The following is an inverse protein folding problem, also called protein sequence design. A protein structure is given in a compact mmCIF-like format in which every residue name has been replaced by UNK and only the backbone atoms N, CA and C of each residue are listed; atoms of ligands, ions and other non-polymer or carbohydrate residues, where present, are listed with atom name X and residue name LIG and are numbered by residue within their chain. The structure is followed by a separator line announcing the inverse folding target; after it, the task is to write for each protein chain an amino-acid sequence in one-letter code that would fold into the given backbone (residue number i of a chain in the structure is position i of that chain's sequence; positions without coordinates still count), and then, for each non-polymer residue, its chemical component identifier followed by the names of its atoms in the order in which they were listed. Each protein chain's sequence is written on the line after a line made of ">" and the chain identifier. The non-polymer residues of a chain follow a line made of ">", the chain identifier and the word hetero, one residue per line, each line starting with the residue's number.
data_IF_079666888852
#
_entry.id   IF_079666888852
#
_cell.length_a   1.000
_cell.length_b   1.000
_cell.length_c   1.000
_cell.angle_alpha   90.00
_cell.angle_beta   90.00
_cell.angle_gamma   90.00
#
_symmetry.space_group_name_H-M   'P 1'
#
loop_
_entity.id
_entity.type
_entity.pdbx_description
1 polymer ?
#
# COMPACT_ATOMS: atom_id res chain seq x y z
N UNK A 1 -11.28 -3.53 -22.49
CA UNK A 1 -10.22 -3.56 -21.64
C UNK A 1 -10.57 -1.94 -20.80
N UNK A 2 -10.11 -2.40 -19.39
CA UNK A 2 -10.41 -1.27 -18.41
C UNK A 2 -9.37 -0.78 -17.97
N UNK A 3 -9.46 0.66 -17.39
CA UNK A 3 -9.10 1.66 -17.68
C UNK A 3 -9.18 2.58 -15.86
N UNK A 4 -8.11 2.39 -15.11
CA UNK A 4 -8.69 2.82 -13.74
C UNK A 4 -7.32 4.62 -13.80
N UNK A 5 -8.28 5.36 -12.77
CA UNK A 5 -7.98 6.89 -12.57
C UNK A 5 -7.66 6.30 -10.82
N UNK A 6 -6.32 6.90 -10.28
CA UNK A 6 -6.16 7.25 -8.56
C UNK A 6 -6.70 8.65 -8.56
N UNK A 7 -7.95 8.62 -7.59
CA UNK A 7 -8.82 9.55 -6.56
C UNK A 7 -7.29 10.30 -6.20
N UNK A 8 -7.34 11.77 -6.37
CA UNK A 8 -5.96 11.93 -5.87
C UNK A 8 -6.99 13.79 -5.30
N UNK A 9 -6.65 14.88 -4.64
CA UNK A 9 -6.57 16.48 -4.64
C UNK A 9 -7.12 17.18 -5.99
N UNK A 10 -6.45 16.59 -7.28
CA UNK A 10 -6.57 17.38 -8.61
C UNK A 10 -7.61 16.74 -9.60
N UNK A 11 -8.66 15.66 -8.71
CA UNK A 11 -9.72 14.98 -9.54
C UNK A 11 -10.31 14.21 -8.44
N UNK A 12 -11.04 14.70 -7.71
CA UNK A 12 -11.71 14.49 -6.41
C UNK A 12 -13.55 15.21 -6.69
N UNK A 13 -13.16 16.08 -7.28
CA UNK A 13 -15.03 16.98 -7.71
C UNK A 13 -15.50 16.15 -8.86
N UNK A 14 -16.98 16.74 -8.98
CA UNK A 14 -17.75 15.83 -9.57
C UNK A 14 -17.73 16.28 -10.95
N UNK A 15 -17.30 17.56 -11.43
CA UNK A 15 -17.04 17.73 -12.45
C UNK A 15 -15.93 17.18 -13.16
N UNK A 16 -14.60 17.07 -12.25
CA UNK A 16 -13.67 15.94 -12.95
C UNK A 16 -13.39 14.45 -13.26
N UNK A 17 -14.42 14.21 -12.27
CA UNK A 17 -15.12 12.63 -12.42
C UNK A 17 -15.47 12.34 -13.65
N UNK A 18 -17.25 13.36 -13.95
CA UNK A 18 -18.00 13.33 -14.96
C UNK A 18 -16.47 13.26 -16.20
N UNK A 19 -15.68 13.92 -16.23
CA UNK A 19 -15.40 14.29 -17.27
C UNK A 19 -14.52 13.03 -17.61
N UNK A 20 -14.02 12.29 -16.72
CA UNK A 20 -13.06 11.39 -16.51
C UNK A 20 -14.06 10.07 -17.42
N UNK A 21 -15.72 9.85 -16.74
CA UNK A 21 -16.46 8.88 -16.99
C UNK A 21 -16.44 8.99 -18.21
N UNK A 22 -16.83 9.97 -18.94
CA UNK A 22 -17.43 10.08 -20.42
C UNK A 22 -16.21 9.63 -21.28
N UNK A 23 -14.60 9.92 -20.82
CA UNK A 23 -13.39 9.53 -21.41
C UNK A 23 -13.35 7.95 -21.34
N UNK A 24 -14.07 7.24 -21.05
CA UNK A 24 -13.97 6.06 -20.42
C UNK A 24 -12.98 5.28 -19.54
N UNK A 25 -12.63 5.95 -18.56
CA UNK A 25 -12.52 5.50 -17.37
C UNK A 25 -13.35 4.89 -16.68
N UNK A 26 -13.14 3.25 -16.52
CA UNK A 26 -14.27 1.91 -16.01
C UNK A 26 -13.76 2.03 -14.39
N UNK A 27 -12.75 2.56 -13.66
CA UNK A 27 -12.42 2.64 -12.29
C UNK A 27 -11.96 3.71 -11.67
N UNK A 28 -11.89 3.64 -10.16
CA UNK A 28 -11.37 4.79 -9.61
C UNK A 28 -10.88 3.83 -8.15
N UNK A 29 -9.71 4.04 -8.19
CA UNK A 29 -8.88 3.69 -7.19
C UNK A 29 -8.22 4.80 -6.07
N UNK A 30 -9.35 4.25 -4.77
CA UNK A 30 -8.58 5.15 -3.55
C UNK A 30 -7.33 4.60 -2.94
N UNK A 31 -5.79 5.16 -2.92
CA UNK A 31 -4.80 4.99 -1.96
C UNK A 31 -4.97 4.85 -0.80
N UNK A 32 -5.27 4.06 -0.21
CA UNK A 32 -5.58 4.10 1.89
C UNK A 32 -4.52 4.09 2.41
N UNK A 33 -2.92 4.17 1.86
CA UNK A 33 -1.90 4.45 2.82
C UNK A 33 -1.27 5.79 3.22
N UNK A 34 -2.06 6.56 2.97
CA UNK A 34 -1.71 8.03 3.28
C UNK A 34 -3.23 8.13 4.51
N UNK A 35 -4.36 7.87 3.72
CA UNK A 35 -5.65 8.46 4.87
C UNK A 35 -6.62 7.00 4.52
N UNK A 36 -7.39 6.89 6.23
CA UNK A 36 -8.21 5.72 5.79
C UNK A 36 -9.31 6.27 5.20
N UNK A 37 -9.99 5.24 4.83
CA UNK A 37 -11.65 5.46 3.89
C UNK A 37 -12.31 6.51 4.53
N UNK A 38 -13.10 6.34 5.93
CA UNK A 38 -13.94 7.17 6.48
C UNK A 38 -13.55 8.81 6.17
N UNK A 39 -12.15 9.16 5.65
CA UNK A 39 -11.68 10.20 5.73
C UNK A 39 -12.07 10.85 4.35
N UNK A 40 -12.67 9.86 3.10
CA UNK A 40 -12.67 10.05 1.80
C UNK A 40 -14.29 10.00 1.62
N UNK A 41 -15.26 10.12 2.20
CA UNK A 41 -16.44 10.44 1.95
C UNK A 41 -16.90 11.32 0.93
N UNK A 42 -16.48 12.39 0.87
CA UNK A 42 -16.61 13.27 0.44
C UNK A 42 -16.23 12.89 -1.30
N UNK A 43 -14.95 12.62 -1.47
CA UNK A 43 -15.01 12.31 -2.73
C UNK A 43 -15.42 10.87 -3.43
N UNK A 44 -15.98 9.85 -2.36
CA UNK A 44 -16.92 9.20 -2.56
C UNK A 44 -18.44 9.59 -3.43
N UNK A 45 -18.41 10.49 -2.54
CA UNK A 45 -19.83 11.40 -2.90
C UNK A 45 -19.82 11.70 -4.25
N UNK A 46 -19.09 12.45 -4.37
CA UNK A 46 -18.76 13.16 -5.76
C UNK A 46 -18.73 12.21 -6.57
N UNK A 47 -18.11 11.17 -6.06
CA UNK A 47 -17.92 10.09 -7.67
C UNK A 47 -19.38 9.76 -7.83
N UNK A 48 -20.23 9.43 -6.88
CA UNK A 48 -21.25 8.99 -6.90
C UNK A 48 -22.31 9.73 -7.82
N UNK A 49 -22.07 11.07 -7.40
CA UNK A 49 -22.71 12.08 -8.07
C UNK A 49 -22.43 12.37 -9.54
N UNK A 50 -20.74 11.68 -9.77
CA UNK A 50 -20.60 11.91 -11.12
C UNK A 50 -21.22 10.71 -12.25
N UNK A 51 -21.77 9.78 -11.55
CA UNK A 51 -22.08 8.68 -11.85
C UNK A 51 -23.63 8.91 -12.05
N UNK A 52 -24.22 9.54 -11.51
CA UNK A 52 -25.73 9.74 -11.60
C UNK A 52 -25.70 11.00 -12.78
N UNK A 53 -24.88 12.27 -12.74
CA UNK A 53 -24.91 13.13 -13.55
C UNK A 53 -24.81 12.35 -15.27
N UNK A 54 -23.61 11.58 -15.44
CA UNK A 54 -23.56 10.51 -16.52
C UNK A 54 -23.87 9.74 -17.24
N UNK A 55 -24.70 8.82 -16.12
CA UNK A 55 -25.74 7.68 -16.63
C UNK A 55 -24.41 6.52 -16.35
N UNK A 56 -23.30 6.65 -16.60
CA UNK A 56 -22.08 5.97 -16.26
C UNK A 56 -21.67 5.39 -15.02
N UNK A 57 -21.04 3.78 -14.93
CA UNK A 57 -20.90 3.18 -13.76
C UNK A 57 -19.66 3.04 -13.73
N UNK A 58 -18.83 3.24 -12.72
CA UNK A 58 -17.05 2.89 -12.33
C UNK A 58 -16.93 1.95 -11.07
N UNK A 59 -16.02 0.95 -11.48
CA UNK A 59 -15.51 0.34 -10.27
C UNK A 59 -14.57 1.03 -9.39
N UNK A 60 -15.39 1.31 -8.02
CA UNK A 60 -14.72 1.91 -6.73
C UNK A 60 -13.92 0.73 -6.32
N UNK A 61 -12.74 1.48 -6.16
CA UNK A 61 -11.33 0.25 -5.58
C UNK A 61 -10.66 1.00 -4.82
N UNK A 62 -10.42 0.14 -3.34
CA UNK A 62 -9.69 0.55 -2.15
C UNK A 62 -8.32 -0.46 -2.96
N UNK A 63 -7.05 0.53 -2.24
CA UNK A 63 -5.70 -0.28 -2.27
C UNK A 63 -5.20 0.34 -0.69
N UNK A 64 -5.52 -1.25 -0.42
CA UNK A 64 -5.11 -1.39 1.11
C UNK A 64 -3.37 -0.90 1.63
N UNK A 65 -3.23 -0.79 2.64
CA UNK A 65 -1.93 -0.74 3.23
C UNK A 65 -1.00 -2.20 3.38
N UNK A 66 -1.55 -3.29 3.63
CA UNK A 66 -1.06 -4.39 3.92
C UNK A 66 -0.01 -4.28 4.61
N UNK A 67 1.14 -5.47 4.78
CA UNK A 67 2.26 -5.79 5.56
C UNK A 67 2.98 -4.27 5.45
N UNK A 68 2.69 -3.62 4.49
CA UNK A 68 3.91 -2.49 4.33
C UNK A 68 4.48 -1.72 5.73
N UNK A 69 6.25 -1.91 5.73
CA UNK A 69 6.96 -0.96 6.73
C UNK A 69 6.94 0.39 6.86
N UNK A 70 6.62 1.23 7.37
CA UNK A 70 7.07 2.38 7.16
C UNK A 70 7.50 3.02 8.51
N UNK A 71 8.65 3.95 8.35
CA UNK A 71 9.11 4.79 9.63
C UNK A 71 8.20 5.29 10.72
N UNK A 72 8.24 5.43 11.62
CA UNK A 72 7.94 6.39 12.29
C UNK A 72 7.39 7.76 12.42
N UNK A 73 6.86 8.56 13.59
CA UNK A 73 6.90 10.29 12.74
C UNK A 73 8.57 10.89 13.49
N UNK A 74 8.58 11.76 12.63
CA UNK A 74 10.24 12.28 12.94
C UNK A 74 9.53 13.73 12.70
N UNK A 75 10.29 14.73 14.13
CA UNK A 75 10.05 16.02 14.48
C UNK A 75 10.51 16.51 13.65
N UNK A 76 11.51 16.94 12.68
CA UNK A 76 12.31 17.24 11.69
C UNK A 76 12.59 15.80 10.53
N UNK A 77 12.74 16.74 9.38
CA UNK A 77 13.48 15.62 8.12
C UNK A 77 15.09 16.01 8.92
N UNK A 78 15.60 14.37 8.53
CA UNK A 78 16.84 13.87 8.96
C UNK A 78 17.69 14.12 7.57
N UNK A 79 18.66 14.62 7.86
CA UNK A 79 20.12 14.91 6.16
C UNK A 79 20.60 13.45 6.63
N UNK A 80 20.44 12.37 5.83
CA UNK A 80 21.42 11.30 5.59
C UNK A 80 22.55 11.49 4.74
N UNK A 81 23.91 12.20 4.72
CA UNK A 81 24.70 11.99 4.31
C UNK A 81 25.49 10.69 4.24
N UNK A 82 26.41 10.20 2.85
CA UNK A 82 26.53 9.26 2.22
C UNK A 82 28.15 8.75 3.51
N UNK A 83 28.00 7.63 3.75
CA UNK A 83 29.04 7.14 4.56
C UNK A 83 29.31 7.22 6.51
N UNK A 84 27.97 8.31 6.87
CA UNK A 84 27.84 8.97 8.01
C UNK A 84 26.75 7.47 8.92
N UNK A 85 27.04 7.40 10.01
CA UNK A 85 26.15 6.88 10.71
C UNK A 85 24.91 7.19 11.64
N UNK A 86 23.94 5.85 11.52
CA UNK A 86 22.74 6.63 12.10
C UNK A 86 21.83 5.05 12.43
N UNK A 87 21.01 6.20 13.43
CA UNK A 87 20.64 4.35 14.23
C UNK A 87 19.35 4.13 14.44
N UNK A 88 18.76 2.99 13.70
CA UNK A 88 17.09 2.51 13.68
C UNK A 88 17.27 2.32 15.17
N UNK A 89 16.05 2.90 15.40
CA UNK A 89 15.21 2.99 17.01
C UNK A 89 15.52 4.10 17.70
N UNK A 90 16.32 4.73 16.78
CA UNK A 90 17.03 5.89 18.19
C UNK A 90 16.75 7.07 16.83
N UNK A 91 17.61 7.06 16.01
CA UNK A 91 17.60 8.58 14.95
C UNK A 91 16.83 8.20 14.05
N UNK A 92 15.74 7.21 13.98
CA UNK A 92 14.97 6.63 12.71
C UNK A 92 13.86 6.12 13.53
N UNK A 93 12.70 6.26 13.80
CA UNK A 93 11.89 5.39 14.48
C UNK A 93 11.56 4.28 13.56
N UNK A 94 11.39 2.78 14.17
CA UNK A 94 10.95 1.67 13.78
C UNK A 94 10.30 1.26 14.45
N UNK A 95 9.28 0.04 14.19
CA UNK A 95 9.16 -0.61 15.19
C UNK A 95 10.08 -2.10 15.48
N UNK A 96 9.44 -2.83 16.66
CA UNK A 96 10.50 -3.39 17.24
C UNK A 96 10.62 -4.69 16.60
N UNK A 97 9.76 -5.27 15.80
CA UNK A 97 10.06 -6.26 14.48
C UNK A 97 11.29 -6.29 13.71
N UNK A 98 11.36 -4.77 12.90
CA UNK A 98 12.08 -4.48 11.84
C UNK A 98 13.69 -4.59 13.38
N UNK A 99 13.56 -3.82 14.04
CA UNK A 99 15.18 -3.85 14.61
C UNK A 99 15.19 -5.45 15.02
N UNK A 100 14.34 -6.37 15.40
CA UNK A 100 14.51 -7.62 16.04
C UNK A 100 15.27 -8.78 14.67
N UNK A 101 14.77 -8.20 13.20
CA UNK A 101 15.14 -8.76 11.92
C UNK A 101 16.51 -8.12 11.54
N UNK A 102 17.03 -7.01 11.92
CA UNK A 102 18.50 -6.37 11.56
C UNK A 102 19.90 -7.44 12.09
N UNK A 103 20.46 -7.59 10.51
CA UNK A 103 21.07 -8.27 10.59
C UNK A 103 22.87 -7.65 9.73
N UNK A 104 23.70 -7.86 10.27
CA UNK A 104 25.00 -7.31 10.18
C UNK A 104 25.48 -6.96 8.41
N UNK A 105 25.36 -6.11 7.62
CA UNK A 105 25.45 -6.53 6.15
C UNK A 105 23.72 -6.66 5.49
N UNK A 106 22.98 -6.38 6.22
CA UNK A 106 21.33 -6.44 5.26
C UNK A 106 21.70 -5.11 4.96
N UNK A 107 20.78 -4.95 3.81
CA UNK A 107 20.42 -3.60 3.37
C UNK A 107 18.92 -3.00 3.61
N UNK A 108 18.98 -1.86 3.95
CA UNK A 108 17.74 -1.12 4.55
C UNK A 108 17.90 -0.31 3.33
N UNK A 109 16.44 -0.10 2.82
CA UNK A 109 15.55 0.77 1.46
C UNK A 109 14.94 1.63 2.71
N UNK A 110 15.10 2.85 1.80
CA UNK A 110 13.76 3.87 2.90
C UNK A 110 13.56 5.26 1.97
N UNK A 111 12.25 4.74 1.50
CA UNK A 111 11.50 6.15 0.98
C UNK A 111 11.52 5.50 -0.88
N UNK A 112 10.86 4.35 -0.75
CA UNK A 112 11.11 3.65 -2.04
C UNK A 112 12.28 3.57 -2.62
N UNK A 113 13.47 3.32 -1.85
CA UNK A 113 14.94 2.89 -2.74
C UNK A 113 15.20 3.94 -2.58
N UNK A 114 14.83 5.38 -2.34
CA UNK A 114 15.61 6.58 -2.53
C UNK A 114 16.84 6.99 -1.84
N UNK A 115 16.95 6.12 -1.06
CA UNK A 115 18.05 6.33 0.53
C UNK A 115 18.21 4.68 0.55
N UNK A 116 19.22 4.50 1.27
CA UNK A 116 19.74 3.20 1.25
C UNK A 116 20.94 2.66 3.06
N UNK A 117 20.61 2.24 3.63
CA UNK A 117 21.38 2.26 4.57
C UNK A 117 22.17 0.61 4.44
N UNK A 118 23.36 0.44 5.26
CA UNK A 118 23.35 -0.83 5.04
C UNK A 118 23.76 -1.40 6.62
N UNK A 119 23.03 -2.05 7.62
CA UNK A 119 23.35 -2.69 8.73
C UNK A 119 24.59 -3.38 9.24
N UNK A 120 25.59 -2.08 10.16
CA UNK A 120 26.83 -2.42 10.74
C UNK A 120 27.06 -3.39 11.81
N UNK A 121 25.93 -3.09 12.73
CA UNK A 121 25.42 -4.07 14.11
C UNK A 121 24.40 -3.81 15.07
N UNK A 122 23.20 -4.46 15.38
CA UNK A 122 22.41 -3.85 15.89
C UNK A 122 21.14 -2.98 15.50
N UNK A 123 21.10 -2.44 15.52
CA UNK A 123 20.10 -0.97 14.70
C UNK A 123 21.37 -0.01 14.65
N UNK A 124 22.55 -0.22 14.55
CA UNK A 124 23.43 1.05 14.09
C UNK A 124 23.70 0.59 12.00
N UNK A 125 23.37 1.91 11.41
CA UNK A 125 23.55 1.27 9.98
C UNK A 125 24.78 2.46 9.53
N UNK A 126 25.39 2.29 8.29
CA UNK A 126 25.85 3.16 7.40
C UNK A 126 25.41 3.21 6.19
N UNK A 127 24.41 4.90 5.84
CA UNK A 127 24.67 5.32 4.99
C UNK A 127 25.12 4.91 3.81
N UNK A 128 24.51 4.27 2.73
CA UNK A 128 25.28 3.82 1.01
C UNK A 128 24.40 4.89 -0.04
N UNK A 129 23.37 5.12 0.33
CA UNK A 129 22.59 6.45 -0.55
C UNK A 129 22.13 6.89 0.37
N UNK A 130 22.49 8.69 0.31
CA UNK A 130 22.24 10.19 0.88
C UNK A 130 20.66 10.37 0.74
N UNK A 131 20.23 11.26 1.32
CA UNK A 131 19.36 12.11 0.82
C UNK A 131 18.62 13.16 2.18
N UNK A 132 17.05 13.33 2.03
CA UNK A 132 16.64 13.70 3.52
C UNK A 132 15.22 13.15 3.65
N UNK A 133 15.48 12.16 4.65
CA UNK A 133 14.40 11.55 5.19
C UNK A 133 13.49 12.77 5.91
N UNK A 134 11.92 12.06 5.70
CA UNK A 134 11.16 12.42 6.60
C UNK A 134 10.17 11.62 7.11
N UNK A 135 9.61 11.60 8.05
CA UNK A 135 8.47 10.75 8.55
C UNK A 135 7.80 9.58 7.79
N UNK A 136 7.21 8.85 8.30
CA UNK A 136 6.41 7.97 7.20
C UNK A 136 6.78 7.41 6.13
N UNK A 137 7.66 7.44 5.76
CA UNK A 137 8.76 7.16 4.90
C UNK A 137 8.27 5.39 5.00
N UNK A 138 8.71 4.59 3.73
CA UNK A 138 8.50 3.10 3.36
C UNK A 138 9.23 2.54 4.26
N UNK A 139 10.18 1.25 4.73
CA UNK A 139 10.89 0.80 5.05
C UNK A 139 10.93 -0.52 4.71
N UNK A 140 12.52 -0.84 3.97
CA UNK A 140 12.24 -2.75 2.99
C UNK A 140 13.14 -2.63 3.27
N UNK A 141 13.66 -4.04 3.88
CA UNK A 141 14.64 -5.31 4.77
C UNK A 141 14.96 -5.65 3.72
N UNK A 142 15.66 -5.78 2.60
CA UNK A 142 16.16 -6.68 1.85
C UNK A 142 16.76 -8.14 2.54
N UNK A 143 15.91 -8.75 1.89
CA UNK A 143 15.85 -10.31 2.33
C UNK A 143 15.18 -10.71 3.81
N UNK A 144 14.74 -10.14 4.84
CA UNK A 144 13.78 -10.23 5.92
C UNK A 144 12.86 -10.16 5.49
N UNK A 145 11.94 -11.91 6.21
CA UNK A 145 10.37 -11.79 6.52
C UNK A 145 9.98 -11.77 7.64
N UNK A 146 9.33 -10.31 8.04
CA UNK A 146 8.93 -9.76 9.15
C UNK A 146 7.78 -10.23 9.33
N UNK A 147 7.30 -11.27 8.81
CA UNK A 147 6.20 -12.35 9.31
C UNK A 147 4.60 -11.16 9.62
N UNK A 148 4.53 -10.25 8.73
CA UNK A 148 3.20 -9.44 9.38
C UNK A 148 2.29 -9.80 8.98
N UNK A 149 0.89 -9.82 9.32
CA UNK A 149 -0.08 -10.18 8.76
C UNK A 149 -0.50 -9.42 7.31
N UNK A 150 -1.49 -9.84 6.87
CA UNK A 150 -1.62 -9.64 5.28
C UNK A 150 -2.27 -8.04 5.41
N UNK A 151 -3.51 -8.39 6.53
CA UNK A 151 -3.96 -6.95 6.92
C UNK A 151 -3.53 -6.35 8.02
N UNK A 152 -3.55 -4.78 8.22
CA UNK A 152 -2.88 -4.19 9.21
C UNK A 152 -4.18 -4.04 10.06
N UNK A 153 -4.56 -3.39 11.18
CA UNK A 153 -5.81 -3.02 11.74
C UNK A 153 -6.52 -1.45 11.18
N UNK A 154 -5.54 -0.85 10.61
CA UNK A 154 -6.41 -0.14 9.58
C UNK A 154 -6.80 -0.70 8.39
N UNK A 155 -6.54 -1.51 7.72
CA UNK A 155 -7.07 -2.44 6.66
C UNK A 155 -8.11 -3.46 6.68
N UNK A 156 -8.25 -3.41 8.32
CA UNK A 156 -9.29 -4.24 8.66
C UNK A 156 -10.45 -2.84 9.19
N UNK A 157 -10.61 -1.63 9.62
CA UNK A 157 -11.18 -1.22 9.48
C UNK A 157 -11.87 0.01 8.38
N UNK A 158 -10.85 0.03 7.62
CA UNK A 158 -11.65 0.31 6.37
C UNK A 158 -12.05 -0.87 5.41
N UNK A 159 -12.17 -1.95 5.52
CA UNK A 159 -12.50 -3.22 5.14
C UNK A 159 -14.38 -3.03 5.95
N UNK A 160 -14.00 -3.15 6.94
CA UNK A 160 -15.31 -3.07 7.53
C UNK A 160 -16.58 -1.78 7.57
N UNK A 161 -16.37 -0.51 6.51
CA UNK A 161 -16.91 0.29 6.10
C UNK A 161 -17.16 0.19 4.24
N UNK A 162 -16.55 -0.74 3.48
CA UNK A 162 -16.36 -0.36 2.71
C UNK A 162 -17.28 -0.42 1.73
N UNK A 163 -18.22 -1.93 2.11
CA UNK A 163 -19.25 -2.19 1.32
C UNK A 163 -20.61 -1.31 1.28
N UNK A 164 -20.43 -0.48 2.42
CA UNK A 164 -21.61 0.72 2.93
C UNK A 164 -21.61 2.09 1.43
N UNK A 165 -20.09 1.97 1.21
CA UNK A 165 -19.40 3.38 0.65
C UNK A 165 -19.44 2.78 -0.55
N UNK A 166 -20.15 1.49 -1.34
CA UNK A 166 -20.41 1.03 -2.87
C UNK A 166 -18.57 0.92 -2.65
N UNK A 167 -17.85 -0.10 -2.27
CA UNK A 167 -16.79 -0.51 -2.54
C UNK A 167 -16.54 -1.88 -3.62
N UNK A 168 -16.56 -2.16 -4.61
CA UNK A 168 -16.68 -3.21 -4.81
C UNK A 168 -15.66 -3.39 -5.69
N UNK A 169 -14.21 -3.29 -5.40
CA UNK A 169 -12.96 -3.96 -5.90
C UNK A 169 -11.96 -3.80 -4.43
N UNK A 170 -11.00 -4.56 -4.47
CA UNK A 170 -9.97 -4.45 -3.08
C UNK A 170 -8.59 -4.67 -3.81
N UNK A 171 -7.70 -4.00 -3.52
CA UNK A 171 -6.37 -4.47 -3.99
C UNK A 171 -5.56 -4.75 -3.09
N UNK A 172 -4.93 -5.61 -2.48
CA UNK A 172 -3.89 -6.05 -1.87
C UNK A 172 -2.44 -6.23 -2.22
N UNK A 173 -1.86 -4.95 -1.20
CA UNK A 173 -0.38 -5.42 -1.80
C UNK A 173 0.38 -6.02 -0.96
N UNK A 174 1.27 -6.32 -1.58
CA UNK A 174 2.66 -7.12 -1.14
C UNK A 174 2.58 -8.27 -0.96
N UNK A 175 1.46 -9.21 -1.40
CA UNK A 175 1.09 -10.33 -1.96
C UNK A 175 2.41 -11.29 -1.47
N UNK A 176 2.74 -12.23 -0.14
CA UNK A 176 3.93 -13.51 -0.42
C UNK A 176 3.32 -14.61 -0.30
N UNK A 177 2.16 -15.28 -0.25
CA UNK A 177 1.59 -16.39 -0.28
C UNK A 177 -0.08 -16.45 -0.71
N UNK A 178 -0.31 -17.88 -0.68
CA UNK A 178 -1.93 -18.22 -0.78
C UNK A 178 -2.51 -17.64 0.58
N UNK A 179 -1.52 -18.44 1.23
CA UNK A 179 -2.15 -17.61 2.99
C UNK A 179 -2.48 -16.17 2.96
N UNK A 180 -2.26 -15.21 2.59
CA UNK A 180 -1.92 -13.86 2.25
C UNK A 180 -3.75 -13.74 1.49
N UNK A 181 -3.63 -13.75 1.08
CA UNK A 181 -4.88 -13.83 -0.18
C UNK A 181 -5.92 -14.54 0.46
N UNK A 182 -6.56 -15.73 1.15
CA UNK A 182 -7.46 -16.33 1.77
C UNK A 182 -7.99 -15.60 2.93
N UNK A 183 -6.67 -15.01 3.71
CA UNK A 183 -7.22 -13.80 5.01
C UNK A 183 -8.03 -13.09 4.55
N UNK A 184 -7.13 -12.44 3.35
CA UNK A 184 -7.94 -11.32 2.44
C UNK A 184 -9.49 -11.41 2.11
N UNK A 185 -9.49 -12.45 1.33
CA UNK A 185 -10.77 -13.09 0.77
C UNK A 185 -12.13 -13.03 1.84
N UNK A 186 -11.47 -13.77 3.13
CA UNK A 186 -12.08 -13.78 3.90
C UNK A 186 -13.01 -12.96 4.54
N UNK A 187 -11.65 -12.20 5.15
CA UNK A 187 -12.17 -10.61 5.63
C UNK A 187 -13.18 -9.74 4.99
N UNK A 188 -12.79 -10.25 3.07
CA UNK A 188 -13.81 -9.21 2.14
C UNK A 188 -15.57 -9.81 2.40
N UNK A 189 -15.46 -11.45 3.02
CA UNK A 189 -17.01 -12.19 2.66
C UNK A 189 -17.83 -11.93 4.19
N UNK A 190 -17.04 -11.34 5.07
CA UNK A 190 -17.32 -10.79 6.32
C UNK A 190 -17.65 -9.89 6.33
N UNK A 191 -17.00 -8.94 5.85
CA UNK A 191 -17.37 -7.21 5.34
C UNK A 191 -18.45 -7.38 4.41
N UNK A 192 -19.23 -7.97 4.19
CA UNK A 192 -20.16 -7.78 3.28
C UNK A 192 -19.79 -7.41 1.45
N UNK A 193 -18.30 -7.75 1.11
CA UNK A 193 -17.62 -7.31 -0.12
C UNK A 193 -17.54 -8.88 -1.08
N UNK A 194 -17.99 -10.02 -0.78
CA UNK A 194 -18.33 -11.44 -1.75
C UNK A 194 -18.28 -11.03 -2.88
N UNK A 195 -18.87 -10.06 -3.42
CA UNK A 195 -18.87 -9.79 -4.74
C UNK A 195 -17.79 -8.95 -5.19
N UNK A 196 -16.97 -7.95 -4.39
CA UNK A 196 -16.16 -7.62 -5.21
C UNK A 196 -14.92 -8.21 -5.30
N UNK A 197 -14.20 -7.89 -6.73
CA UNK A 197 -12.91 -7.93 -7.21
C UNK A 197 -11.50 -8.30 -6.08
N UNK A 198 -11.21 -8.97 -6.09
CA UNK A 198 -9.58 -8.68 -5.30
C UNK A 198 -8.44 -9.10 -6.39
N UNK A 199 -7.76 -7.71 -5.98
CA UNK A 199 -6.87 -7.58 -7.34
C UNK A 199 -5.26 -8.05 -5.94
N UNK A 200 -4.69 -8.77 -6.59
CA UNK A 200 -3.48 -8.90 -5.74
C UNK A 200 -2.11 -8.34 -6.57
N UNK A 201 -1.61 -7.89 -5.69
CA UNK A 201 -0.15 -6.97 -6.23
C UNK A 201 1.52 -7.73 -5.94
N UNK A 202 2.12 -8.28 -6.88
CA UNK A 202 2.97 -8.46 -7.28
C UNK A 202 4.32 -7.51 -7.34
N UNK A 203 5.24 -7.62 -5.94
CA UNK A 203 5.79 -6.22 -5.39
C UNK A 203 6.82 -6.72 -4.65
N UNK A 204 7.06 -7.88 -4.81
CA UNK A 204 8.24 -8.43 -3.81
C UNK A 204 8.51 -9.77 -4.74
N UNK A 205 9.78 -10.78 -4.05
CA UNK A 205 10.41 -11.97 -4.93
C UNK A 205 9.65 -13.43 -4.22
N UNK A 206 9.19 -13.19 -2.85
CA UNK A 206 8.45 -14.24 -2.28
C UNK A 206 7.20 -14.35 -2.81
N UNK A 207 6.27 -13.05 -2.94
CA UNK A 207 5.01 -13.28 -4.08
C UNK A 207 5.36 -14.02 -5.13
N UNK A 208 6.28 -13.08 -6.22
CA UNK A 208 6.59 -13.85 -7.68
C UNK A 208 6.63 -15.40 -7.35
N UNK A 209 7.58 -16.05 -6.38
CA UNK A 209 8.01 -17.47 -6.78
C UNK A 209 6.62 -18.55 -6.03
N UNK A 210 5.65 -17.72 -5.44
CA UNK A 210 4.59 -18.59 -4.90
C UNK A 210 3.43 -17.91 -5.87
N UNK A 211 3.36 -17.19 -7.11
CA UNK A 211 2.53 -17.33 -7.52
C UNK A 211 1.74 -18.05 -8.41
N UNK A 212 2.24 -18.85 -8.81
CA UNK A 212 1.53 -20.32 -9.20
C UNK A 212 0.38 -21.03 -8.17
N UNK A 213 0.78 -20.69 -6.89
CA UNK A 213 -0.31 -21.48 -5.60
C UNK A 213 -1.37 -20.38 -5.57
N UNK A 214 -1.37 -19.40 -5.71
CA UNK A 214 -2.08 -18.07 -5.31
C UNK A 214 -2.92 -16.95 -6.51
N UNK A 215 -2.43 -17.36 -7.80
CA UNK A 215 -3.03 -16.86 -8.41
C UNK A 215 -4.57 -17.09 -9.09
N UNK A 216 -5.10 -18.42 -8.42
CA UNK A 216 -6.67 -18.92 -8.84
C UNK A 216 -7.03 -18.06 -7.82
N UNK A 217 -6.55 -17.97 -6.39
CA UNK A 217 -7.48 -16.92 -5.63
C UNK A 217 -7.68 -15.57 -5.46
N UNK A 218 -7.10 -15.03 -6.58
CA UNK A 218 -7.61 -13.26 -6.93
C UNK A 218 -8.14 -13.35 -8.50
N UNK A 219 -8.45 -12.29 -8.48
CA UNK A 219 -9.65 -11.94 -10.00
C UNK A 219 -8.71 -11.06 -10.62
N UNK A 220 -7.73 -10.55 -10.00
CA UNK A 220 -6.88 -9.86 -11.53
C UNK A 220 -5.99 -9.33 -10.64
N UNK A 221 -4.06 -10.03 -11.14
CA UNK A 221 -2.89 -9.85 -10.81
C UNK A 221 -2.42 -7.92 -11.45
N UNK A 222 -1.94 -7.99 -10.38
CA UNK A 222 -1.36 -5.96 -10.54
C UNK A 222 0.52 -6.92 -10.49
N UNK A 223 1.09 -6.00 -11.44
CA UNK A 223 2.30 -6.26 -11.34
C UNK A 223 3.38 -3.94 -11.29
N UNK A 224 3.23 -4.71 -10.23
CA UNK A 224 4.07 -3.02 -9.42
C UNK A 224 5.30 -2.80 -9.81
N UNK A 225 5.43 -2.47 -11.20
CA UNK A 225 7.09 -2.45 -11.71
C UNK A 225 7.72 -0.84 -11.45
N UNK A 226 7.23 -0.60 -10.46
CA UNK A 226 8.44 0.74 -9.50
C UNK A 226 8.72 -0.37 -8.34
N UNK A 227 8.18 -1.38 -7.43
CA UNK A 227 8.47 -2.15 -6.70
C UNK A 227 9.26 -3.54 -6.93
N UNK A 228 9.50 -3.96 -7.97
CA UNK A 228 9.96 -5.37 -8.47
C UNK A 228 11.29 -5.02 -9.09
#
# INVERSE_FOLDING_TARGET
>A
MRYYATLGPSCCDTAALAALLRRGITGFRLNLSHTPLAARTDWIDALHAAERETGLHAQLMIDLRGPEVRIGNMPAPLPLAEGAAVTLGADIPVDGDVLNALRPGMTVLLDDGAMALTVVDGGVCRVTRGGTLTGHKSLTLEGADLRRPALCEADLADLAQAAALGVNAVMQPFVRSAGDLRVVRQTMVENGLADAELFAKVENQPGLDALPDWLALCDVVTIARGDL
#
